data_IF_176006933953
#
_entry.id   IF_176006933953
#
_cell.length_a   1.000
_cell.length_b   1.000
_cell.length_c   1.000
_cell.angle_alpha   90.00
_cell.angle_beta   90.00
_cell.angle_gamma   90.00
#
_symmetry.space_group_name_H-M   'P 1'
#
loop_
_entity.id
_entity.type
_entity.pdbx_description
1 polymer ?
#
# COMPACT_ATOMS: atom_id res chain seq x y z
N UNK A 1 -3.69 -4.83 21.31
CA UNK A 1 -5.12 -4.78 20.82
C UNK A 1 -5.79 -5.78 21.47
N UNK A 2 -6.75 -5.23 22.63
CA UNK A 2 -7.44 -6.16 23.28
C UNK A 2 -7.85 -7.26 24.01
N UNK A 3 -8.04 -8.39 22.32
CA UNK A 3 -8.50 -9.31 22.25
C UNK A 3 -7.34 -10.13 22.08
N UNK A 4 -5.91 -9.47 21.41
CA UNK A 4 -4.73 -10.16 21.08
C UNK A 4 -4.04 -10.38 22.30
N UNK A 5 -4.17 -9.05 23.09
CA UNK A 5 -3.19 -8.96 24.76
C UNK A 5 -3.93 -9.92 25.39
N UNK A 6 -5.19 -10.21 25.62
CA UNK A 6 -5.70 -11.25 26.29
C UNK A 6 -5.23 -12.66 25.83
N UNK A 7 -5.34 -12.75 24.50
CA UNK A 7 -4.56 -14.12 24.20
C UNK A 7 -2.95 -14.01 24.70
N UNK A 8 -2.17 -13.42 24.89
CA UNK A 8 -1.09 -12.86 24.66
C UNK A 8 -0.29 -13.01 23.22
N UNK A 9 -1.19 -12.70 22.70
CA UNK A 9 -0.46 -12.33 20.76
C UNK A 9 0.43 -11.26 20.51
N UNK A 10 1.54 -11.23 20.15
CA UNK A 10 2.08 -9.63 19.73
C UNK A 10 1.36 -9.65 18.28
N UNK A 11 -0.33 -9.22 18.57
CA UNK A 11 -0.39 -8.59 17.05
C UNK A 11 -0.96 -7.60 16.88
N UNK A 12 -0.22 -7.19 15.63
CA UNK A 12 -0.38 -5.69 14.65
C UNK A 12 -2.09 -5.66 14.14
N UNK A 13 -2.51 -5.30 14.40
CA UNK A 13 -3.70 -4.40 13.39
C UNK A 13 -3.84 -3.42 12.93
N UNK A 14 -3.85 -3.14 11.66
CA UNK A 14 -4.03 -3.06 10.69
C UNK A 14 -4.53 -2.37 9.80
N UNK A 15 -5.75 -1.28 10.48
CA UNK A 15 -6.65 -1.12 9.90
C UNK A 15 -6.82 -0.35 8.71
N UNK A 16 -8.09 -0.01 7.67
CA UNK A 16 -8.03 0.11 6.54
C UNK A 16 -8.61 0.84 6.23
N UNK A 17 -8.65 2.20 5.67
CA UNK A 17 -9.44 3.03 5.09
C UNK A 17 -9.59 3.66 3.44
N UNK A 18 -10.31 3.54 3.22
CA UNK A 18 -10.61 3.65 1.41
C UNK A 18 -11.22 5.07 1.22
N UNK A 19 -10.86 6.21 1.56
CA UNK A 19 -10.94 7.47 1.61
C UNK A 19 -10.51 7.77 0.53
N UNK A 20 -8.95 7.79 -0.11
CA UNK A 20 -8.10 8.09 -1.10
C UNK A 20 -8.34 6.63 -2.54
N UNK A 21 -8.63 5.27 -1.85
CA UNK A 21 -8.74 4.60 -3.25
C UNK A 21 -10.11 4.70 -3.78
N UNK A 22 -11.50 5.00 -2.99
CA UNK A 22 -12.85 5.12 -3.29
C UNK A 22 -12.89 6.65 -3.47
N UNK A 23 -12.43 7.77 -3.45
CA UNK A 23 -12.85 9.00 -3.20
C UNK A 23 -13.04 9.48 -4.06
N UNK A 24 -12.89 8.98 -5.22
CA UNK A 24 -13.78 9.68 -6.79
C UNK A 24 -12.84 10.46 -7.27
N UNK A 25 -13.62 11.72 -7.69
CA UNK A 25 -13.30 12.70 -8.12
C UNK A 25 -12.91 14.25 -7.03
N UNK A 26 -13.14 13.57 -5.64
CA UNK A 26 -13.24 14.63 -4.38
C UNK A 26 -11.83 14.91 -4.46
N UNK A 27 -11.52 16.35 -4.09
CA UNK A 27 -10.22 17.25 -3.82
C UNK A 27 -9.72 16.27 -3.08
N UNK A 28 -8.19 16.55 -3.32
CA UNK A 28 -6.83 15.86 -2.47
C UNK A 28 -7.17 16.07 -0.85
N UNK A 29 -7.52 17.35 -0.61
CA UNK A 29 -7.61 17.87 0.75
C UNK A 29 -8.37 16.97 1.60
N UNK A 30 -9.62 16.91 0.56
CA UNK A 30 -11.04 16.80 1.36
C UNK A 30 -10.94 14.86 1.49
N UNK A 31 -10.14 14.26 0.72
CA UNK A 31 -9.53 12.67 0.97
C UNK A 31 -7.99 12.65 1.95
N UNK A 32 -7.92 13.20 1.90
CA UNK A 32 -6.68 13.12 3.13
C UNK A 32 -7.52 13.38 4.30
N UNK A 33 -8.04 14.52 4.41
CA UNK A 33 -8.88 15.09 5.68
C UNK A 33 -9.70 13.21 6.17
N UNK A 34 -10.64 13.02 5.63
CA UNK A 34 -11.43 12.06 5.72
C UNK A 34 -10.30 10.90 5.88
N UNK A 35 -9.45 10.84 5.50
CA UNK A 35 -8.18 9.20 5.59
C UNK A 35 -7.96 9.77 7.24
N UNK A 36 -7.65 10.96 7.65
CA UNK A 36 -7.13 11.26 9.10
C UNK A 36 -7.94 11.65 10.03
N UNK A 37 -9.04 11.86 10.02
CA UNK A 37 -10.40 11.69 10.60
C UNK A 37 -10.54 9.70 11.09
N UNK A 38 -10.68 9.01 10.07
CA UNK A 38 -10.83 7.80 9.75
C UNK A 38 -9.97 7.17 10.33
N UNK A 39 -8.54 7.52 10.33
CA UNK A 39 -7.20 6.69 11.14
C UNK A 39 -7.48 7.10 12.39
N UNK A 40 -7.31 8.32 12.94
CA UNK A 40 -7.52 8.64 14.30
C UNK A 40 -8.33 8.06 15.30
N UNK A 41 -10.03 7.99 14.67
CA UNK A 41 -10.75 7.03 15.47
C UNK A 41 -10.25 5.67 14.77
N UNK A 42 -9.76 4.93 14.69
CA UNK A 42 -9.24 3.52 14.26
C UNK A 42 -7.91 3.27 15.65
N UNK A 43 -7.16 3.97 15.42
CA UNK A 43 -5.99 4.37 16.52
C UNK A 43 -6.68 4.02 18.03
N UNK A 44 -7.76 5.31 17.97
CA UNK A 44 -8.55 4.91 19.55
C UNK A 44 -9.43 3.86 19.60
N UNK A 45 -9.96 2.70 18.70
CA UNK A 45 -10.17 1.54 18.77
C UNK A 45 -9.08 0.60 19.13
N UNK A 46 -7.66 1.01 18.76
CA UNK A 46 -6.79 0.19 19.76
C UNK A 46 -5.90 -0.52 17.95
N UNK A 47 -6.35 0.08 17.07
CA UNK A 47 -5.48 -0.24 15.86
C UNK A 47 -3.82 0.13 16.06
N UNK A 48 -3.04 -0.48 15.58
CA UNK A 48 -1.44 -0.17 15.55
C UNK A 48 -1.20 0.49 14.34
N UNK A 49 -1.79 0.48 13.21
CA UNK A 49 -1.68 1.15 12.29
C UNK A 49 -2.43 1.52 11.32
N UNK A 50 -2.14 2.23 10.56
CA UNK A 50 -3.48 2.61 9.29
C UNK A 50 -3.09 2.46 7.96
N UNK A 51 -3.81 2.06 7.06
CA UNK A 51 -3.34 2.07 5.65
C UNK A 51 -4.43 2.47 4.93
N UNK A 52 -3.65 3.67 4.01
CA UNK A 52 -4.46 4.41 3.42
C UNK A 52 -4.01 4.12 1.71
N UNK A 53 -4.76 3.11 0.90
CA UNK A 53 -4.50 2.93 -0.44
C UNK A 53 -4.57 4.05 -1.39
N UNK A 54 -3.89 4.50 -1.99
CA UNK A 54 -3.98 5.60 -3.09
C UNK A 54 -2.30 5.78 -3.96
N UNK A 55 -3.07 6.34 -4.62
CA UNK A 55 -1.56 7.17 -5.53
C UNK A 55 -1.35 8.60 -5.45
N UNK A 56 -0.61 8.98 -4.96
CA UNK A 56 -0.15 10.33 -3.98
C UNK A 56 1.09 10.53 -3.68
N UNK A 57 1.21 11.96 -3.57
CA UNK A 57 2.92 12.28 -3.61
C UNK A 57 3.12 12.62 -2.50
N UNK A 58 4.43 13.07 -1.90
CA UNK A 58 5.21 12.89 -0.91
C UNK A 58 4.06 14.20 0.11
N UNK A 59 3.49 15.28 -0.73
CA UNK A 59 2.78 16.43 0.00
C UNK A 59 1.92 15.45 0.71
N UNK A 60 0.84 14.66 0.50
CA UNK A 60 -0.29 13.95 0.84
C UNK A 60 0.39 12.95 2.36
N UNK A 61 1.27 12.21 1.73
CA UNK A 61 2.24 11.65 3.02
C UNK A 61 2.23 11.82 3.64
N UNK A 62 3.19 13.47 3.93
CA UNK A 62 3.55 13.92 5.09
C UNK A 62 2.35 14.61 5.89
N UNK A 63 0.98 15.03 5.02
CA UNK A 63 -0.04 14.99 6.02
C UNK A 63 -0.55 14.25 6.63
N UNK A 64 -0.77 13.07 5.72
CA UNK A 64 -1.48 11.58 6.50
C UNK A 64 -0.91 11.35 7.66
N UNK A 65 0.93 11.22 7.94
CA UNK A 65 1.68 11.13 8.84
C UNK A 65 1.40 12.13 10.09
N UNK A 66 1.49 13.22 9.56
CA UNK A 66 1.55 14.42 10.42
C UNK A 66 -0.07 14.47 11.63
N UNK A 67 -0.91 14.15 10.64
CA UNK A 67 -2.90 13.79 10.69
C UNK A 67 -2.55 12.57 11.25
N UNK A 68 -2.20 11.39 11.46
CA UNK A 68 -2.75 10.34 11.96
C UNK A 68 -1.43 9.73 12.50
N UNK A 69 -0.08 9.99 12.39
CA UNK A 69 0.90 10.00 13.28
C UNK A 69 2.43 8.95 12.91
N UNK A 70 3.31 9.56 13.41
CA UNK A 70 4.66 9.17 13.06
C UNK A 70 4.61 7.61 13.33
N UNK A 71 5.12 7.09 12.22
CA UNK A 71 5.34 5.46 12.35
C UNK A 71 3.47 4.78 12.45
N UNK A 72 2.76 5.33 12.09
CA UNK A 72 1.32 4.89 12.37
C UNK A 72 0.54 4.71 11.37
N UNK A 73 1.16 5.27 10.22
CA UNK A 73 0.80 5.26 8.29
C UNK A 73 1.44 3.90 7.74
N UNK A 74 0.63 3.22 6.85
CA UNK A 74 1.26 1.96 5.98
C UNK A 74 0.28 2.53 4.45
N UNK A 75 0.91 3.04 3.28
CA UNK A 75 0.92 3.16 2.00
C UNK A 75 0.93 1.63 1.16
N UNK A 76 0.52 1.68 -0.10
CA UNK A 76 0.86 0.93 -1.04
C UNK A 76 1.55 1.87 -2.13
N UNK A 77 2.67 0.64 -2.26
CA UNK A 77 3.88 1.65 -3.33
C UNK A 77 2.64 1.52 -4.61
N UNK A 78 2.70 2.72 -5.29
CA UNK A 78 2.19 3.25 -6.66
C UNK A 78 3.15 4.34 -7.44
N UNK A 79 3.34 4.18 -8.87
CA UNK A 79 3.64 5.30 -9.41
C UNK A 79 4.59 6.54 -8.86
N UNK A 80 3.00 7.21 -8.62
CA UNK A 80 3.28 8.76 -7.65
C UNK A 80 3.42 8.12 -6.44
N UNK A 81 3.37 7.15 -5.73
CA UNK A 81 3.76 7.18 -4.24
C UNK A 81 5.18 7.36 -4.33
N UNK A 82 5.88 7.96 -2.99
CA UNK A 82 7.33 8.49 -3.30
C UNK A 82 7.21 6.75 -2.53
N UNK A 83 9.86 6.72 -2.82
CA UNK A 83 10.37 5.72 -2.88
C UNK A 83 10.55 5.23 -1.32
N UNK A 84 10.30 4.28 -1.17
CA UNK A 84 10.64 3.86 0.05
C UNK A 84 11.52 3.77 0.87
N UNK A 85 12.85 4.75 0.76
CA UNK A 85 13.88 5.73 1.66
C UNK A 85 12.94 6.89 2.03
N UNK A 86 12.16 7.50 0.92
CA UNK A 86 11.81 8.62 1.26
C UNK A 86 10.33 8.47 2.66
N UNK A 87 9.78 7.34 1.55
CA UNK A 87 8.29 7.45 2.77
C UNK A 87 8.84 6.83 4.30
N UNK A 88 10.27 6.44 4.14
CA UNK A 88 10.89 5.62 5.63
C UNK A 88 10.95 7.43 6.46
N UNK A 89 11.56 8.58 5.27
CA UNK A 89 11.88 9.35 6.23
C UNK A 89 11.07 10.49 6.41
N UNK A 90 9.85 10.22 5.65
CA UNK A 90 8.84 10.83 6.09
C UNK A 90 7.12 10.16 7.05
N UNK A 91 8.60 8.95 7.89
CA UNK A 91 7.73 8.53 9.00
C UNK A 91 6.48 7.26 8.91
N UNK A 92 6.63 6.97 7.42
CA UNK A 92 5.82 6.03 6.98
C UNK A 92 6.08 4.48 7.66
N UNK A 93 5.17 3.99 8.04
CA UNK A 93 5.43 2.48 8.90
C UNK A 93 5.65 1.18 8.15
N UNK A 94 4.75 1.26 7.31
CA UNK A 94 5.00 0.01 6.15
C UNK A 94 4.72 0.51 4.93
N UNK A 95 5.31 -0.53 3.62
CA UNK A 95 4.65 -0.11 2.87
C UNK A 95 4.05 -1.63 2.25
N UNK A 96 3.37 -1.85 1.32
CA UNK A 96 3.02 -2.97 0.22
C UNK A 96 2.72 -2.74 -0.93
N UNK A 97 2.71 -3.91 -1.65
CA UNK A 97 3.07 -3.82 -2.98
C UNK A 97 1.54 -4.41 -3.75
N UNK A 98 0.55 -4.36 -2.97
CA UNK A 98 -0.87 -5.43 -3.52
C UNK A 98 -0.71 -6.14 -4.61
N UNK A 99 -1.45 -6.03 -5.68
CA UNK A 99 -1.65 -7.07 -6.43
C UNK A 99 0.00 -6.68 -8.24
N UNK A 100 0.44 -6.04 -7.32
CA UNK A 100 1.43 -5.58 -9.02
C UNK A 100 2.31 -6.56 -9.32
N UNK A 101 3.11 -6.98 -8.24
CA UNK A 101 4.81 -7.94 -8.68
C UNK A 101 3.62 -9.46 -9.37
N UNK A 102 2.20 -9.89 -8.69
CA UNK A 102 1.71 -10.80 -9.35
C UNK A 102 1.42 -10.41 -10.88
N UNK A 103 0.64 -9.52 -10.99
CA UNK A 103 0.66 -8.65 -12.14
C UNK A 103 1.60 -8.96 -13.09
N UNK A 104 2.61 -8.47 -12.77
CA UNK A 104 3.82 -8.52 -13.78
C UNK A 104 4.14 -9.58 -14.30
N UNK A 105 4.13 -10.71 -13.24
CA UNK A 105 4.40 -11.83 -12.91
C UNK A 105 3.77 -12.78 -14.33
N UNK A 106 2.40 -12.42 -13.77
CA UNK A 106 1.21 -12.89 -15.43
C UNK A 106 1.18 -12.38 -16.55
N UNK A 107 1.74 -11.09 -16.26
CA UNK A 107 2.07 -10.03 -18.12
C UNK A 107 3.41 -10.72 -18.55
N UNK A 108 4.30 -11.24 -17.86
CA UNK A 108 5.38 -11.81 -18.66
C UNK A 108 4.92 -13.21 -19.04
N UNK A 109 3.54 -13.74 -18.47
CA UNK A 109 3.51 -15.25 -18.57
C UNK A 109 2.54 -15.29 -19.71
N UNK A 110 1.96 -14.02 -19.67
CA UNK A 110 0.80 -13.23 -20.94
C UNK A 110 1.29 -13.18 -22.10
N UNK A 111 2.94 -12.90 -22.23
CA UNK A 111 3.05 -12.04 -23.22
C UNK A 111 4.27 -13.23 -23.90
N UNK A 112 4.82 -14.42 -23.25
CA UNK A 112 5.08 -15.44 -23.65
C UNK A 112 4.25 -16.72 -24.23
N UNK A 113 3.29 -16.53 -23.94
CA UNK A 113 1.99 -17.55 -24.60
C UNK A 113 1.85 -16.37 -25.81
N UNK A 114 1.55 -15.55 -25.81
CA UNK A 114 1.27 -14.82 -27.06
C UNK A 114 2.35 -15.10 -28.18
N UNK A 115 3.22 -14.66 -28.24
CA UNK A 115 4.89 -15.17 -28.78
C UNK A 115 4.67 -16.52 -29.32
N UNK A 116 4.20 -17.47 -28.31
CA UNK A 116 4.45 -19.07 -28.43
C UNK A 116 2.78 -19.40 -29.40
N UNK A 117 2.04 -18.37 -29.76
CA UNK A 117 1.03 -18.81 -30.42
C UNK A 117 0.81 -18.26 -31.81
N UNK A 118 1.77 -16.97 -31.78
CA UNK A 118 2.14 -16.64 -32.67
C UNK A 118 3.42 -17.25 -33.64
N UNK A 119 3.65 -18.71 -33.30
CA UNK A 119 4.98 -19.24 -34.33
C UNK A 119 6.39 -18.61 -33.71
N UNK A 120 6.63 -18.15 -32.65
CA UNK A 120 7.38 -17.72 -31.96
C UNK A 120 8.50 -19.31 -30.81
N UNK A 121 9.48 -18.87 -30.87
CA UNK A 121 10.31 -19.26 -29.49
C UNK A 121 10.39 -18.82 -28.54
N UNK A 122 10.55 -19.59 -27.06
CA UNK A 122 11.03 -19.29 -25.76
C UNK A 122 12.31 -18.62 -26.11
N UNK A 123 12.25 -17.10 -25.11
CA UNK A 123 13.53 -16.48 -25.01
C UNK A 123 14.56 -17.27 -24.46
N UNK A 124 15.82 -16.54 -24.70
CA UNK A 124 17.14 -17.25 -24.08
C UNK A 124 17.20 -16.83 -23.01
N UNK A 125 17.89 -17.25 -22.11
CA UNK A 125 18.69 -16.98 -20.97
C UNK A 125 17.06 -16.84 -19.88
N UNK A 126 16.46 -17.21 -19.79
CA UNK A 126 15.12 -17.72 -18.96
C UNK A 126 16.07 -18.49 -17.30
N UNK A 127 15.73 -17.63 -16.49
CA UNK A 127 16.39 -17.93 -15.07
C UNK A 127 15.16 -18.72 -14.72
N UNK A 128 15.77 -20.32 -14.12
CA UNK A 128 15.90 -21.24 -13.45
C UNK A 128 15.03 -20.73 -12.24
N UNK A 129 13.62 -21.20 -12.19
CA UNK A 129 13.18 -20.86 -10.83
C UNK A 129 12.90 -22.20 -9.98
N UNK A 130 13.99 -22.40 -9.09
CA UNK A 130 14.39 -23.19 -8.42
C UNK A 130 15.45 -23.59 -8.05
#
# INVERSE_FOLDING_TARGET
VAAADAEGVPFALNARTDAWLRGGDRPSEERTADAIERGRAYLDAGATCVFVPGNFGDDVVAELVDGIGWRRVSVIGLPDVPRPERLAELGVARISYGPTTQRVALGALQDLAAMLYAGGVPPRGIRPLN
#
